data_IF_765628718603
#
_entry.id   IF_765628718603
#
_cell.length_a   1.000
_cell.length_b   1.000
_cell.length_c   1.000
_cell.angle_alpha   90.00
_cell.angle_beta   90.00
_cell.angle_gamma   90.00
#
_symmetry.space_group_name_H-M   'P 1'
#
loop_
_entity.id
_entity.type
_entity.pdbx_description
1 polymer ?
#
# COMPACT_ATOMS: atom_id res chain seq x y z
N UNK A 1 25.47 -5.06 -8.58
CA UNK A 1 24.19 -4.05 -9.23
C UNK A 1 24.21 -3.08 -8.61
N UNK A 2 24.33 -2.07 -9.03
CA UNK A 2 24.02 -0.88 -7.66
C UNK A 2 22.77 0.03 -8.48
N UNK A 3 21.59 -0.49 -7.65
CA UNK A 3 20.11 0.36 -8.62
C UNK A 3 20.46 1.37 -7.41
N UNK A 4 20.10 3.11 -8.48
CA UNK A 4 20.12 4.32 -7.46
C UNK A 4 19.19 3.91 -6.46
N UNK A 5 18.97 4.22 -5.37
CA UNK A 5 18.49 4.23 -4.16
C UNK A 5 16.51 5.16 -4.64
N UNK A 6 16.81 6.02 -5.35
CA UNK A 6 15.41 6.85 -6.09
C UNK A 6 15.20 6.65 -7.62
N UNK A 7 15.29 5.52 -7.48
CA UNK A 7 14.96 5.01 -9.31
C UNK A 7 13.34 4.26 -9.14
N UNK A 8 12.36 5.39 -9.67
CA UNK A 8 11.48 4.88 -9.70
C UNK A 8 10.95 4.29 -10.40
N UNK A 9 11.51 3.29 -11.79
CA UNK A 9 10.94 2.66 -12.67
C UNK A 9 12.61 1.60 -12.83
N UNK A 10 11.87 0.22 -12.59
CA UNK A 10 13.02 -0.95 -12.64
C UNK A 10 13.22 -1.04 -13.94
N UNK A 11 12.64 -1.00 -14.55
CA UNK A 11 13.22 -1.15 -16.22
C UNK A 11 12.66 -0.09 -16.99
N UNK A 12 13.72 0.06 -18.06
CA UNK A 12 13.68 1.42 -19.40
C UNK A 12 12.57 1.34 -20.07
N UNK A 13 11.69 2.09 -20.64
CA UNK A 13 10.29 1.84 -20.85
C UNK A 13 9.12 1.35 -20.97
N UNK A 14 9.69 0.84 -19.14
CA UNK A 14 8.50 0.08 -18.21
C UNK A 14 7.98 1.25 -17.49
N UNK A 15 6.93 1.60 -17.62
CA UNK A 15 5.70 2.71 -16.96
C UNK A 15 5.13 2.22 -16.13
N UNK A 16 4.60 0.71 -16.28
CA UNK A 16 3.56 0.38 -15.66
C UNK A 16 4.34 -0.73 -14.19
N UNK A 17 5.53 -0.72 -14.27
CA UNK A 17 6.22 -1.28 -12.63
C UNK A 17 6.89 -0.40 -12.29
N UNK A 18 6.94 0.00 -10.91
CA UNK A 18 7.79 0.74 -10.14
C UNK A 18 8.17 0.07 -9.01
N UNK A 19 9.21 0.23 -8.70
CA UNK A 19 9.81 0.34 -7.33
C UNK A 19 8.65 1.33 -6.23
N UNK A 20 7.85 0.50 -5.03
CA UNK A 20 7.30 1.00 -4.62
C UNK A 20 7.77 2.05 -3.50
N UNK A 21 8.57 1.60 -2.76
CA UNK A 21 8.96 2.50 -1.61
C UNK A 21 9.66 3.66 -2.46
N UNK A 22 9.63 4.18 -3.60
CA UNK A 22 10.13 5.72 -4.22
C UNK A 22 8.93 6.24 -5.03
N UNK A 23 7.54 5.63 -4.44
CA UNK A 23 6.41 6.50 -4.65
C UNK A 23 5.34 6.43 -3.68
N UNK A 24 6.00 6.20 -2.62
CA UNK A 24 5.05 6.62 -1.19
C UNK A 24 6.08 7.53 -0.67
N UNK A 25 4.77 8.36 -0.04
CA UNK A 25 5.35 9.15 0.93
C UNK A 25 4.53 9.86 2.07
N UNK A 26 3.40 9.00 2.63
CA UNK A 26 2.74 8.56 3.51
C UNK A 26 3.90 8.07 4.41
N UNK A 27 3.33 8.42 5.85
CA UNK A 27 4.23 8.00 6.93
C UNK A 27 4.17 6.79 7.66
N UNK A 28 2.52 6.56 7.16
CA UNK A 28 1.99 5.25 7.99
C UNK A 28 2.39 3.82 7.15
N UNK A 29 3.11 4.13 5.96
CA UNK A 29 3.00 3.11 5.28
C UNK A 29 4.76 3.51 4.79
N UNK A 30 5.49 2.05 5.06
CA UNK A 30 6.48 1.66 5.68
C UNK A 30 6.67 0.84 3.90
N UNK A 31 7.89 0.92 3.09
CA UNK A 31 7.59 -0.31 1.97
C UNK A 31 9.91 -0.39 1.65
N UNK A 32 9.59 -1.57 1.65
CA UNK A 32 11.44 -1.73 2.01
C UNK A 32 12.07 -1.61 0.82
N UNK A 33 13.23 -2.13 0.86
CA UNK A 33 13.78 -2.27 -0.79
C UNK A 33 13.35 -3.44 -1.22
N UNK A 34 13.32 -2.78 -2.84
CA UNK A 34 13.10 -3.93 -3.75
C UNK A 34 11.67 -4.21 -3.86
N UNK A 35 10.84 -3.97 -3.41
CA UNK A 35 9.70 -4.11 -3.27
C UNK A 35 8.97 -3.03 -4.34
N UNK A 36 8.57 -4.01 -5.38
CA UNK A 36 7.75 -3.44 -6.54
C UNK A 36 6.24 -3.57 -6.84
N UNK A 37 5.48 -2.78 -7.28
CA UNK A 37 3.99 -2.72 -7.75
C UNK A 37 4.09 -2.56 -8.87
N UNK A 38 2.92 -3.73 -9.84
CA UNK A 38 2.96 -3.56 -11.24
C UNK A 38 1.22 -3.16 -11.18
N UNK A 39 1.12 -2.47 -12.04
CA UNK A 39 -0.73 -1.61 -12.57
C UNK A 39 -0.26 -1.43 -14.00
N UNK A 40 -1.37 -2.09 -14.65
CA UNK A 40 -1.57 -1.66 -15.76
C UNK A 40 -3.22 -1.05 -16.60
N UNK A 41 -3.57 -0.96 -15.35
CA UNK A 41 -5.12 -0.03 -15.10
C UNK A 41 -4.58 1.32 -15.01
N UNK A 42 -3.95 1.28 -13.68
CA UNK A 42 -3.82 3.04 -13.70
C UNK A 42 -2.52 3.08 -13.27
N UNK A 43 -1.97 4.24 -12.95
CA UNK A 43 -0.72 5.00 -13.45
C UNK A 43 -0.09 4.03 -11.69
N UNK A 44 0.82 3.12 -11.71
CA UNK A 44 1.73 2.57 -10.29
C UNK A 44 2.01 3.32 -9.71
N UNK A 45 1.92 5.17 -9.68
CA UNK A 45 2.77 5.98 -8.66
C UNK A 45 1.63 6.15 -7.80
N UNK A 46 0.21 6.14 -8.06
CA UNK A 46 -0.95 6.52 -7.23
C UNK A 46 -1.28 5.56 -6.39
N UNK A 47 -0.73 4.45 -6.03
CA UNK A 47 -0.64 3.33 -4.75
C UNK A 47 -1.09 3.96 -3.78
N UNK A 48 -1.22 4.91 -3.16
CA UNK A 48 -1.38 5.44 -2.00
C UNK A 48 -2.74 5.68 -2.05
N UNK A 49 -3.40 6.23 -3.42
CA UNK A 49 -4.84 6.98 -3.68
C UNK A 49 -5.59 5.52 -3.99
N UNK A 50 -4.82 4.73 -4.66
CA UNK A 50 -5.92 3.60 -5.37
C UNK A 50 -6.04 2.39 -4.68
N UNK A 51 -5.07 1.63 -3.74
CA UNK A 51 -4.81 0.76 -3.45
C UNK A 51 -5.07 0.48 -1.55
N UNK A 52 -4.78 1.81 -1.29
CA UNK A 52 -4.58 1.85 0.58
C UNK A 52 -6.10 2.38 0.52
N UNK A 53 -7.14 1.55 1.55
CA UNK A 53 -8.34 1.92 1.20
C UNK A 53 -8.70 1.98 3.06
N UNK A 54 -9.59 2.96 3.56
CA UNK A 54 -10.04 3.40 4.54
C UNK A 54 -8.68 3.60 5.70
N UNK A 55 -8.08 4.08 5.75
CA UNK A 55 -6.76 4.39 6.44
C UNK A 55 -6.66 6.00 6.69
N UNK A 56 -7.17 6.48 8.46
CA UNK A 56 -6.90 7.39 8.84
C UNK A 56 -5.86 7.87 9.85
N UNK A 57 -5.21 9.12 9.49
CA UNK A 57 -3.75 8.70 10.31
C UNK A 57 -4.23 8.69 11.87
N UNK A 58 -5.45 9.04 12.33
CA UNK A 58 -5.84 9.28 13.80
C UNK A 58 -5.74 8.15 14.37
N UNK A 59 -5.97 7.04 13.48
CA UNK A 59 -5.90 5.48 14.23
C UNK A 59 -4.47 4.64 14.44
N UNK A 60 -3.16 5.48 13.99
CA UNK A 60 -2.25 4.99 14.15
C UNK A 60 -2.04 4.20 13.49
N UNK A 61 -2.86 3.28 12.39
CA UNK A 61 -2.20 1.96 11.84
C UNK A 61 -1.41 2.26 10.77
N UNK A 62 -0.52 1.28 10.53
CA UNK A 62 0.20 1.08 9.44
C UNK A 62 0.53 -0.38 8.72
N UNK A 63 0.88 0.06 7.33
CA UNK A 63 0.98 -0.94 6.10
C UNK A 63 2.38 -0.91 6.65
N UNK A 64 2.94 -2.17 6.47
CA UNK A 64 4.12 -2.63 6.32
C UNK A 64 4.91 -3.35 5.01
N UNK A 65 5.30 -3.36 4.36
CA UNK A 65 5.62 -4.74 3.39
C UNK A 65 7.10 -4.52 3.40
N UNK A 66 7.85 -5.78 3.26
CA UNK A 66 9.10 -6.13 3.37
C UNK A 66 9.49 -6.15 2.24
N UNK A 67 11.28 -6.53 2.12
CA UNK A 67 12.12 -6.69 0.82
C UNK A 67 11.51 -7.33 0.01
N UNK A 68 11.79 -7.08 -1.60
CA UNK A 68 11.25 -7.88 -2.77
C UNK A 68 10.29 -8.81 -3.00
N UNK A 69 9.47 -8.19 -2.36
CA UNK A 69 7.81 -8.54 -2.68
C UNK A 69 7.67 -8.02 -4.13
N UNK A 70 6.44 -8.62 -4.53
CA UNK A 70 6.10 -8.18 -5.97
C UNK A 70 4.75 -8.23 -5.75
N UNK A 71 3.92 -6.78 -5.75
CA UNK A 71 2.59 -6.62 -5.93
C UNK A 71 1.91 -6.73 -6.87
N UNK A 72 0.68 -7.38 -7.25
CA UNK A 72 0.01 -7.51 -8.35
C UNK A 72 -1.04 -6.62 -8.74
N UNK A 73 -0.98 -6.04 -9.67
CA UNK A 73 -2.11 -5.58 -10.15
C UNK A 73 -3.55 -5.51 -9.79
N UNK A 74 -3.94 -4.35 -8.74
CA UNK A 74 -5.37 -4.25 -8.43
C UNK A 74 -5.12 -4.66 -7.07
N UNK A 75 -4.14 -4.99 -6.67
CA UNK A 75 -4.40 -5.67 -5.28
C UNK A 75 -4.39 -4.27 -4.28
N UNK A 76 -5.38 -4.52 -2.99
CA UNK A 76 -5.95 -3.54 -2.21
C UNK A 76 -5.56 -3.56 -0.75
N UNK A 77 -4.82 -3.13 -0.02
CA UNK A 77 -5.15 -2.64 1.22
C UNK A 77 -6.21 -2.19 2.31
N UNK A 78 -7.02 -2.98 2.86
CA UNK A 78 -7.84 -2.49 3.49
C UNK A 78 -7.50 -2.75 5.39
N UNK A 79 -7.36 -0.80 5.54
CA UNK A 79 -7.27 -0.50 6.94
C UNK A 79 -8.27 -1.04 7.83
N UNK A 80 -7.89 -0.93 9.66
CA UNK A 80 -8.58 -1.13 10.31
C UNK A 80 -10.20 -0.52 9.87
N UNK A 81 -9.68 0.63 9.69
CA UNK A 81 -11.67 1.86 9.71
C UNK A 81 -12.92 1.69 8.70
N UNK A 82 -12.17 0.16 8.07
CA UNK A 82 -13.13 -0.39 7.33
C UNK A 82 -14.00 -1.26 8.18
N UNK A 83 -13.78 -1.45 9.77
CA UNK A 83 -14.73 -2.80 10.25
C UNK A 83 -16.00 -1.90 10.89
N UNK A 84 -17.02 -2.24 11.11
CA UNK A 84 -17.39 -1.67 12.11
C UNK A 84 -18.12 -2.75 13.22
N UNK A 85 -18.47 -1.95 14.59
CA UNK A 85 -18.69 -2.64 15.80
C UNK A 85 -19.68 -3.43 15.47
N UNK A 86 -19.32 -5.14 15.64
CA UNK A 86 -20.43 -6.28 15.58
C UNK A 86 -21.01 -6.35 17.11
N UNK A 87 -20.25 -5.82 17.75
CA UNK A 87 -21.34 -5.53 19.50
C UNK A 87 -22.32 -4.74 19.01
N UNK A 88 -23.63 -5.42 19.11
CA UNK A 88 -24.54 -4.63 19.13
C UNK A 88 -24.99 -5.00 20.51
N UNK A 89 -25.43 -3.47 21.15
CA UNK A 89 -25.67 -3.62 22.35
C UNK A 89 -27.11 -4.02 22.60
N UNK A 90 -27.27 -4.86 22.56
CA UNK A 90 -28.52 -5.80 22.81
C UNK A 90 -28.47 -5.76 24.73
N UNK A 91 -28.70 -5.26 25.49
CA UNK A 91 -28.57 -5.68 27.19
C UNK A 91 -29.06 -7.25 26.84
N UNK A 92 -28.60 -7.76 26.77
CA UNK A 92 -28.49 -9.34 27.53
C UNK A 92 -29.27 -9.21 28.97
N UNK A 93 -30.10 -9.06 28.87
CA UNK A 93 -31.31 -9.01 30.60
C UNK A 93 -31.83 -10.77 30.31
N UNK A 94 -30.81 -10.68 31.87
CA UNK A 94 -31.07 -12.47 32.16
C UNK A 94 -30.10 -13.10 31.74
#
# INVERSE_FOLDING_TARGET
>A
MTISENKIYPRTGDTQTVYLKNVITESGIEIDDYTMYNDFVNDPRDFEKNNVLYRYPINGDKLKVGKFCSIACGAKFLFTSANHTIRCAARQAV
#
